data_IF_805687136391
#
_entry.id   IF_805687136391
#
_cell.length_a   1.000
_cell.length_b   1.000
_cell.length_c   1.000
_cell.angle_alpha   90.00
_cell.angle_beta   90.00
_cell.angle_gamma   90.00
#
_symmetry.space_group_name_H-M   'P 1'
#
loop_
_entity.id
_entity.type
_entity.pdbx_description
1 polymer ?
#
# COMPACT_ATOMS: atom_id res chain seq x y z
N UNK A 1 -27.01 -7.46 -24.14
CA UNK A 1 -26.26 -7.51 -22.34
C UNK A 1 -24.50 -7.06 -22.56
N UNK A 2 -24.66 -5.72 -22.47
CA UNK A 2 -23.43 -5.15 -22.96
C UNK A 2 -22.31 -5.35 -21.15
N UNK A 3 -21.78 -6.21 -21.24
CA UNK A 3 -20.66 -5.56 -20.51
C UNK A 3 -19.42 -4.55 -20.34
N UNK A 4 -20.10 -3.24 -19.33
CA UNK A 4 -18.86 -2.54 -19.33
C UNK A 4 -17.87 -2.68 -18.55
N UNK A 5 -16.38 -2.62 -19.86
CA UNK A 5 -14.94 -3.39 -19.20
C UNK A 5 -14.68 -2.03 -18.53
N UNK A 6 -15.26 -1.67 -17.67
CA UNK A 6 -14.41 -0.59 -16.35
C UNK A 6 -13.29 -1.19 -16.43
N UNK A 7 -12.48 -0.60 -17.23
CA UNK A 7 -10.93 -0.30 -17.20
C UNK A 7 -11.02 1.09 -15.86
N UNK A 8 -10.76 1.02 -14.80
CA UNK A 8 -10.49 1.59 -13.31
C UNK A 8 -8.66 1.86 -13.84
N UNK A 9 -8.38 2.98 -13.99
CA UNK A 9 -7.16 3.30 -13.94
C UNK A 9 -6.46 2.72 -12.40
N UNK A 10 -5.79 1.50 -12.05
CA UNK A 10 -5.07 1.24 -10.95
C UNK A 10 -4.07 2.37 -11.04
N UNK A 11 -3.38 2.56 -9.98
CA UNK A 11 -2.69 3.38 -9.51
C UNK A 11 -1.12 2.91 -9.91
N UNK A 12 -0.63 2.65 -11.24
CA UNK A 12 -0.24 1.85 -12.11
C UNK A 12 1.14 2.52 -11.60
N UNK A 13 2.02 2.52 -10.62
CA UNK A 13 3.47 2.73 -10.01
C UNK A 13 4.07 2.21 -11.01
N UNK A 14 3.91 3.09 -12.20
CA UNK A 14 5.11 2.90 -13.36
C UNK A 14 6.44 2.97 -12.93
N UNK A 15 6.94 1.54 -12.00
CA UNK A 15 8.33 0.91 -12.05
C UNK A 15 8.57 0.96 -13.52
N UNK A 16 9.32 2.11 -14.00
CA UNK A 16 10.55 1.56 -15.29
C UNK A 16 10.66 0.13 -15.83
N UNK A 17 10.48 -0.84 -16.11
CA UNK A 17 10.94 -1.37 -17.25
C UNK A 17 12.25 -1.99 -16.47
N UNK A 18 11.67 -2.88 -15.60
CA UNK A 18 12.84 -4.16 -15.41
C UNK A 18 12.20 -5.45 -15.04
N UNK A 19 11.38 -6.05 -15.85
CA UNK A 19 11.05 -6.99 -15.80
C UNK A 19 11.18 -8.35 -15.77
N UNK A 20 12.60 -8.54 -16.37
CA UNK A 20 13.31 -9.25 -17.05
C UNK A 20 14.74 -10.47 -15.80
N UNK A 21 14.32 -10.22 -14.55
CA UNK A 21 15.08 -11.50 -13.42
C UNK A 21 13.99 -12.20 -12.86
N UNK A 22 12.67 -12.81 -12.83
CA UNK A 22 12.09 -13.75 -12.44
C UNK A 22 11.88 -14.91 -12.90
N UNK A 23 13.17 -15.75 -13.19
CA UNK A 23 12.94 -16.93 -13.61
C UNK A 23 12.85 -17.97 -12.58
N UNK A 24 11.47 -18.84 -12.37
CA UNK A 24 11.36 -20.30 -11.81
C UNK A 24 11.48 -20.53 -10.05
N UNK A 25 10.59 -20.87 -9.69
CA UNK A 25 10.51 -21.35 -8.06
C UNK A 25 9.26 -19.87 -7.19
N UNK A 26 8.70 -20.35 -6.65
CA UNK A 26 8.33 -19.37 -5.60
C UNK A 26 9.70 -19.20 -4.97
N UNK A 27 9.97 -18.22 -4.22
CA UNK A 27 11.13 -18.09 -3.32
C UNK A 27 10.49 -18.19 -2.10
N UNK A 28 11.39 -19.45 -1.89
CA UNK A 28 11.06 -20.25 -0.15
C UNK A 28 11.66 -18.86 1.35
N UNK A 29 11.46 -17.89 0.37
CA UNK A 29 11.17 -16.34 1.43
C UNK A 29 10.09 -15.84 1.00
N UNK A 30 9.38 -16.12 0.81
CA UNK A 30 8.42 -14.75 0.10
C UNK A 30 7.18 -14.60 1.47
N UNK A 31 7.16 -15.59 2.23
CA UNK A 31 6.44 -15.73 3.29
C UNK A 31 6.92 -14.71 4.30
N UNK A 32 8.22 -15.17 4.41
CA UNK A 32 9.17 -13.96 5.32
C UNK A 32 8.65 -12.67 5.24
N UNK A 33 9.14 -12.44 3.86
CA UNK A 33 9.03 -11.14 3.30
C UNK A 33 7.67 -10.52 4.08
N UNK A 34 6.65 -10.82 3.83
CA UNK A 34 5.12 -10.71 3.85
C UNK A 34 5.27 -10.64 5.35
N UNK A 35 5.48 -11.39 5.83
CA UNK A 35 5.97 -11.49 7.68
C UNK A 35 6.62 -10.34 8.26
N UNK A 36 7.58 -10.18 7.80
CA UNK A 36 8.28 -8.99 7.92
C UNK A 36 7.74 -7.59 7.27
N UNK A 37 7.41 -7.23 6.28
CA UNK A 37 6.65 -6.22 5.55
C UNK A 37 5.35 -6.14 7.15
N UNK A 38 4.73 -6.80 6.83
CA UNK A 38 3.38 -6.97 7.90
C UNK A 38 3.86 -6.61 9.22
N UNK A 39 5.14 -7.07 10.19
CA UNK A 39 5.55 -6.31 11.16
C UNK A 39 5.90 -4.70 11.21
N UNK A 40 6.48 -4.80 10.02
CA UNK A 40 6.89 -2.95 9.97
C UNK A 40 6.08 -2.21 9.83
N UNK A 41 4.87 -2.55 8.60
CA UNK A 41 3.38 -1.98 8.92
C UNK A 41 3.32 -1.94 10.07
N UNK A 42 2.91 -2.33 11.32
CA UNK A 42 2.50 -3.01 12.16
C UNK A 42 3.33 -1.83 13.30
N UNK A 43 4.41 -2.17 13.20
CA UNK A 43 5.27 -0.61 13.99
C UNK A 43 5.22 0.55 13.50
N UNK A 44 4.73 1.01 12.40
CA UNK A 44 4.68 2.06 12.09
C UNK A 44 2.98 2.66 12.38
N UNK A 45 1.89 1.72 12.29
CA UNK A 45 0.42 1.85 12.95
C UNK A 45 0.51 2.28 14.25
N UNK A 46 1.49 1.40 14.99
CA UNK A 46 1.98 1.76 16.74
C UNK A 46 2.36 3.00 16.93
N UNK A 47 2.87 3.39 15.96
CA UNK A 47 3.62 4.61 15.99
C UNK A 47 2.82 6.13 15.45
N UNK A 48 2.25 5.92 14.48
CA UNK A 48 1.13 6.64 13.85
C UNK A 48 0.06 7.16 15.14
N UNK A 49 -0.79 6.11 16.17
CA UNK A 49 -1.17 5.97 17.24
C UNK A 49 -0.78 6.76 18.81
N UNK A 50 0.37 6.21 18.56
CA UNK A 50 1.29 7.00 19.84
C UNK A 50 1.45 8.01 19.57
N UNK A 51 1.89 8.41 18.86
CA UNK A 51 2.31 10.50 18.26
C UNK A 51 1.00 11.19 17.80
N UNK A 52 -0.35 11.02 18.37
CA UNK A 52 -1.40 11.94 18.20
C UNK A 52 -0.76 13.13 17.72
N UNK A 53 -0.17 13.82 18.57
CA UNK A 53 -0.23 15.02 18.48
C UNK A 53 0.70 15.30 17.01
N UNK A 54 1.27 14.60 16.73
CA UNK A 54 2.09 14.41 15.33
C UNK A 54 1.29 14.52 14.05
N UNK A 55 0.25 12.76 14.12
CA UNK A 55 -1.10 12.82 12.78
C UNK A 55 -2.22 12.87 13.27
N UNK A 56 -3.05 13.29 14.50
CA UNK A 56 -4.23 13.21 14.94
C UNK A 56 -4.50 14.44 15.55
N UNK A 57 -3.64 15.43 15.92
CA UNK A 57 -3.82 16.47 16.97
C UNK A 57 -5.37 17.21 16.46
N UNK A 58 -6.51 16.83 17.12
CA UNK A 58 -7.99 17.78 17.21
C UNK A 58 -7.93 19.37 17.67
N UNK A 59 -6.41 19.63 18.64
CA UNK A 59 -6.92 20.68 18.97
C UNK A 59 -5.34 21.70 18.42
N UNK A 60 -4.42 20.59 17.47
CA UNK A 60 -4.02 21.62 16.22
C UNK A 60 -4.90 22.89 15.93
N UNK A 61 -4.94 24.14 16.33
CA UNK A 61 -6.14 25.27 15.93
C UNK A 61 -5.43 24.92 14.05
N UNK A 62 -6.65 24.74 13.29
CA UNK A 62 -6.17 24.37 11.95
C UNK A 62 -5.46 25.22 11.25
N UNK A 63 -4.27 26.32 11.39
CA UNK A 63 -3.33 26.73 10.73
C UNK A 63 -1.76 26.54 11.79
N UNK A 64 -1.42 25.74 12.20
CA UNK A 64 -0.15 25.38 12.80
C UNK A 64 -0.09 24.35 11.94
N UNK A 65 0.85 24.96 11.07
CA UNK A 65 1.79 24.07 10.31
C UNK A 65 3.14 23.11 11.07
N UNK A 66 3.25 21.86 10.90
CA UNK A 66 4.00 21.37 11.34
C UNK A 66 5.84 21.77 11.07
N UNK A 67 6.19 22.06 12.25
CA UNK A 67 7.65 22.63 12.42
C UNK A 67 8.23 21.53 11.75
N UNK A 68 9.74 22.05 11.11
CA UNK A 68 10.95 21.36 9.87
C UNK A 68 10.87 19.79 10.62
N UNK A 69 11.10 19.29 11.76
CA UNK A 69 11.21 18.11 12.71
C UNK A 69 10.21 17.48 13.06
N UNK A 70 9.02 17.92 12.52
CA UNK A 70 8.03 16.75 13.31
C UNK A 70 7.44 17.11 11.19
N UNK A 71 7.44 17.50 10.19
CA UNK A 71 7.76 17.65 8.83
C UNK A 71 8.33 16.48 8.24
N UNK A 72 9.58 15.86 8.85
CA UNK A 72 10.76 14.93 8.53
C UNK A 72 10.18 13.74 9.05
N UNK A 73 9.70 13.67 10.33
CA UNK A 73 9.23 12.71 10.81
C UNK A 73 7.92 12.10 10.40
N UNK A 74 6.84 13.26 9.63
CA UNK A 74 5.66 12.40 8.72
C UNK A 74 6.09 12.07 7.45
N UNK A 75 7.34 12.87 7.08
CA UNK A 75 7.50 12.29 5.67
C UNK A 75 8.46 10.79 5.36
N UNK A 76 9.47 10.78 6.36
CA UNK A 76 9.62 9.53 6.60
C UNK A 76 9.29 8.12 7.16
N UNK A 77 8.16 8.49 7.72
CA UNK A 77 6.71 7.61 8.32
C UNK A 77 6.18 7.11 6.56
N UNK A 78 5.94 8.45 5.87
CA UNK A 78 5.30 7.89 4.67
C UNK A 78 5.81 7.47 3.64
N UNK A 79 6.94 7.60 3.15
CA UNK A 79 8.03 7.06 2.58
C UNK A 79 8.28 5.64 3.01
N UNK A 80 8.74 5.19 4.21
CA UNK A 80 8.40 3.95 5.03
C UNK A 80 7.24 2.99 4.65
N UNK A 81 6.12 3.72 4.47
CA UNK A 81 5.05 3.15 4.87
C UNK A 81 4.86 2.90 3.16
N UNK A 82 5.03 3.47 2.30
CA UNK A 82 4.81 3.32 1.04
C UNK A 82 5.83 2.25 0.16
N UNK A 83 7.46 2.49 0.72
CA UNK A 83 8.08 1.12 0.26
C UNK A 83 7.52 -0.40 0.50
N UNK A 84 7.33 -0.12 2.20
CA UNK A 84 6.66 -1.83 2.80
C UNK A 84 5.03 -2.67 1.37
N UNK A 85 4.11 -1.55 1.31
CA UNK A 85 3.38 -1.43 0.71
C UNK A 85 3.36 -1.83 -0.86
N UNK A 86 4.64 -0.85 -1.49
CA UNK A 86 5.09 -1.43 -2.75
C UNK A 86 5.29 -3.52 -2.69
N UNK A 87 6.47 -3.44 -2.19
CA UNK A 87 6.77 -5.01 -2.06
C UNK A 87 5.54 -5.78 -1.82
N UNK A 88 4.50 -5.16 -1.13
CA UNK A 88 3.32 -6.46 -0.58
C UNK A 88 2.37 -6.10 -2.00
N UNK A 89 2.56 -5.42 -2.62
CA UNK A 89 1.97 -5.39 -3.65
C UNK A 89 2.61 -5.94 -5.16
N UNK A 90 3.47 -6.08 -4.98
CA UNK A 90 4.41 -6.89 -6.49
C UNK A 90 4.07 -8.03 -5.54
N UNK A 91 4.26 -8.68 -4.73
CA UNK A 91 3.73 -9.76 -4.11
C UNK A 91 2.69 -10.39 -4.29
N UNK A 92 1.61 -9.76 -4.31
CA UNK A 92 0.29 -10.13 -4.85
C UNK A 92 -0.27 -9.85 -6.02
N UNK A 93 0.98 -9.61 -6.65
CA UNK A 93 0.49 -9.47 -8.21
C UNK A 93 1.01 -10.67 -9.00
N UNK A 94 2.13 -10.79 -8.22
CA UNK A 94 3.19 -12.38 -8.68
C UNK A 94 1.95 -13.81 -8.95
N UNK A 95 0.67 -13.51 -8.41
CA UNK A 95 0.04 -14.61 -8.10
C UNK A 95 -0.63 -14.77 -9.60
N UNK A 96 -0.52 -13.76 -10.77
CA UNK A 96 -1.11 -13.90 -12.03
C UNK A 96 -0.13 -14.68 -12.83
N UNK A 97 1.22 -14.40 -12.38
CA UNK A 97 2.17 -15.76 -13.05
C UNK A 97 2.50 -17.35 -12.59
N UNK A 98 1.44 -17.40 -11.22
CA UNK A 98 1.16 -18.83 -10.80
C UNK A 98 0.08 -19.38 -11.09
N UNK A 99 -0.63 -18.54 -11.94
CA UNK A 99 -1.53 -19.23 -12.89
C UNK A 99 -1.60 -20.28 -13.46
N UNK A 100 -0.49 -20.05 -14.17
CA UNK A 100 0.14 -20.97 -15.30
C UNK A 100 0.78 -21.80 -14.77
N UNK A 101 1.10 -22.17 -13.19
CA UNK A 101 2.05 -22.93 -12.98
C UNK A 101 1.07 -24.36 -12.73
N UNK A 102 2.53 -25.46 -12.07
CA UNK A 102 1.41 -26.91 -12.29
C UNK A 102 0.64 -26.48 -10.30
N UNK A 103 -0.37 -27.44 -10.60
CA UNK A 103 -1.40 -27.13 -9.12
C UNK A 103 -0.81 -27.02 -7.88
N UNK A 104 0.41 -27.90 -7.70
CA UNK A 104 1.34 -27.63 -6.13
C UNK A 104 1.57 -26.17 -6.09
N UNK A 105 2.46 -26.09 -6.99
CA UNK A 105 2.66 -24.69 -6.79
C UNK A 105 1.76 -23.41 -6.81
N UNK A 106 0.27 -23.47 -7.51
CA UNK A 106 -0.54 -23.07 -7.81
C UNK A 106 -0.68 -22.49 -6.00
N UNK A 107 -1.64 -23.93 -5.24
CA UNK A 107 -1.88 -24.22 -4.31
C UNK A 107 -1.09 -23.51 -3.13
N UNK A 108 0.57 -23.39 -3.27
CA UNK A 108 1.42 -23.39 -2.12
C UNK A 108 1.46 -20.99 -2.75
N UNK A 109 1.65 -20.82 -3.74
CA UNK A 109 1.82 -19.48 -3.95
C UNK A 109 0.23 -18.97 -3.19
N UNK A 110 -0.52 -19.41 -3.79
CA UNK A 110 -2.08 -18.69 -3.72
C UNK A 110 -2.25 -18.28 -2.19
N UNK A 111 -2.06 -18.50 -1.12
CA UNK A 111 -1.96 -18.02 0.44
C UNK A 111 -0.98 -16.99 0.64
N UNK A 112 -0.62 -16.82 -0.03
CA UNK A 112 1.15 -16.05 0.21
C UNK A 112 0.55 -14.77 -0.25
N UNK A 113 0.12 -14.71 -1.68
CA UNK A 113 -0.17 -13.42 -2.30
C UNK A 113 -1.33 -13.02 -1.88
N UNK A 114 -2.56 -14.20 -1.77
CA UNK A 114 -3.82 -13.40 -1.31
C UNK A 114 -3.12 -12.86 0.69
N UNK A 115 -2.03 -13.17 1.61
CA UNK A 115 -1.75 -12.66 2.66
C UNK A 115 -1.34 -11.36 2.26
N UNK A 116 -0.06 -10.96 1.20
CA UNK A 116 0.39 -9.90 1.23
C UNK A 116 -0.61 -8.71 0.50
N UNK A 117 -1.74 -9.59 -0.55
CA UNK A 117 -3.21 -8.17 -0.32
C UNK A 117 -3.44 -8.16 0.69
N UNK A 118 -4.20 -8.55 1.86
CA UNK A 118 -4.89 -8.71 3.08
C UNK A 118 -3.55 -7.95 3.75
N UNK A 119 -2.56 -7.72 3.63
CA UNK A 119 -2.02 -7.31 4.43
C UNK A 119 -1.90 -5.83 4.01
N UNK A 120 -1.47 -5.30 2.68
CA UNK A 120 -1.77 -4.05 1.63
C UNK A 120 -2.97 -3.42 2.33
N UNK A 121 -4.03 -3.83 1.74
CA UNK A 121 -5.54 -3.27 2.10
C UNK A 121 -5.44 -3.05 3.75
N UNK A 122 -5.29 -4.09 4.64
CA UNK A 122 -5.68 -3.45 5.59
C UNK A 122 -4.97 -2.33 6.46
N UNK A 123 -3.31 -2.51 6.29
CA UNK A 123 -2.50 -1.09 6.56
C UNK A 123 -2.69 -0.03 5.91
N UNK A 124 -2.99 0.47 4.61
CA UNK A 124 -3.48 1.23 3.74
C UNK A 124 -4.71 2.02 4.04
N UNK A 125 -6.12 0.87 5.03
CA UNK A 125 -7.16 1.39 5.89
C UNK A 125 -7.10 2.38 7.11
N UNK A 126 -5.67 1.52 7.89
CA UNK A 126 -5.19 2.09 9.06
C UNK A 126 -4.77 3.50 9.16
N UNK A 127 -3.96 3.30 8.40
CA UNK A 127 -2.77 4.48 7.94
C UNK A 127 -4.18 5.67 7.28
N UNK A 128 -5.51 5.79 6.66
CA UNK A 128 -5.71 6.36 6.46
C UNK A 128 -6.82 7.11 7.43
N UNK A 129 -7.53 5.94 8.14
CA UNK A 129 -8.06 6.72 9.26
C UNK A 129 -7.60 6.97 10.39
N UNK A 130 -6.26 6.98 10.77
CA UNK A 130 -5.76 7.99 11.69
C UNK A 130 -5.33 9.11 10.80
N UNK A 131 -4.57 9.11 9.54
CA UNK A 131 -4.12 10.21 8.79
C UNK A 131 -5.55 11.67 8.72
N UNK A 132 -6.39 10.67 8.38
CA UNK A 132 -8.20 11.47 8.05
C UNK A 132 -8.41 12.35 9.01
N UNK A 133 -7.63 12.10 10.16
CA UNK A 133 -8.15 13.29 11.38
C UNK A 133 -6.99 14.82 11.52
N UNK A 134 -6.19 14.66 10.61
CA UNK A 134 -5.84 15.99 10.58
C UNK A 134 -5.58 16.00 8.69
N UNK A 135 -6.15 17.35 8.38
CA UNK A 135 -6.11 17.56 7.19
C UNK A 135 -4.55 18.52 6.54
N UNK A 136 -3.85 18.74 7.66
CA UNK A 136 -2.32 19.18 7.35
C UNK A 136 -1.65 18.91 7.01
N UNK A 137 -1.84 17.34 7.75
CA UNK A 137 -0.76 16.07 7.46
C UNK A 137 -1.17 15.66 6.02
N UNK A 138 -2.46 16.43 5.56
CA UNK A 138 -2.43 15.45 3.98
C UNK A 138 -1.84 16.40 2.82
N UNK A 139 -1.50 18.05 3.04
CA UNK A 139 -0.91 18.38 2.18
C UNK A 139 0.62 18.07 1.79
N UNK A 140 1.25 17.60 3.28
CA UNK A 140 2.70 16.75 3.00
C UNK A 140 3.05 15.01 2.48
N UNK A 141 1.38 14.88 2.44
CA UNK A 141 1.45 13.74 1.98
C UNK A 141 1.10 12.74 0.56
N UNK A 142 1.07 14.36 -0.07
CA UNK A 142 0.46 14.56 -1.15
C UNK A 142 1.88 15.20 -1.68
N UNK A 143 2.85 15.76 -1.36
CA UNK A 143 4.23 16.06 -1.89
C UNK A 143 4.87 14.86 -2.85
N UNK A 144 5.79 15.25 -3.58
CA UNK A 144 6.29 14.30 -4.26
C UNK A 144 7.21 13.52 -3.75
N UNK A 145 7.47 12.04 -3.55
CA UNK A 145 8.46 11.05 -3.01
C UNK A 145 9.28 10.63 -4.69
N UNK A 146 10.32 11.55 -4.45
CA UNK A 146 11.00 11.69 -5.44
C UNK A 146 11.94 10.20 -5.11
N UNK A 147 12.27 9.68 -4.11
CA UNK A 147 12.93 8.37 -3.90
C UNK A 147 12.19 6.92 -3.95
N UNK A 148 11.29 7.01 -4.47
CA UNK A 148 9.90 6.03 -4.44
C UNK A 148 9.65 6.30 -6.04
N UNK A 149 9.86 7.44 -6.98
CA UNK A 149 9.23 7.58 -8.15
C UNK A 149 7.97 8.09 -8.02
N UNK A 150 7.58 8.25 -6.76
CA UNK A 150 5.66 8.84 -6.63
C UNK A 150 6.15 10.68 -7.23
N UNK A 151 5.08 10.26 -7.77
CA UNK A 151 4.11 11.64 -7.61
C UNK A 151 3.72 12.95 -7.16
N UNK A 152 3.28 14.26 -6.96
CA UNK A 152 2.43 14.89 -6.31
C UNK A 152 0.82 14.30 -6.64
N UNK A 153 -0.32 14.39 -4.62
CA UNK A 153 -1.11 13.46 -5.40
C UNK A 153 -1.52 12.42 -4.83
N UNK A 154 -0.16 11.93 -4.57
CA UNK A 154 -0.13 10.08 -3.92
C UNK A 154 -1.23 9.69 -3.18
N UNK A 155 -1.24 10.30 -1.88
CA UNK A 155 -1.89 9.92 -0.81
C UNK A 155 -3.74 10.10 -1.59
N UNK A 156 -3.60 11.56 -1.59
CA UNK A 156 -5.18 11.64 -2.75
C UNK A 156 -5.64 10.63 -3.66
N UNK A 157 -4.73 10.09 -4.70
CA UNK A 157 -5.16 8.68 -5.19
C UNK A 157 -5.61 7.74 -4.26
N UNK A 158 -4.77 7.42 -3.00
CA UNK A 158 -5.05 6.22 -2.90
C UNK A 158 -6.26 6.23 -1.77
N UNK A 159 -6.04 7.45 -1.29
CA UNK A 159 -7.82 7.96 -0.42
C UNK A 159 -8.79 8.04 -1.28
N UNK A 160 -8.59 8.29 -2.79
CA UNK A 160 -10.21 8.06 -3.45
C UNK A 160 -10.22 6.55 -3.79
N UNK A 161 -9.35 5.28 -4.03
CA UNK A 161 -9.32 4.31 -4.42
C UNK A 161 -10.04 3.56 -3.51
N UNK A 162 -9.17 3.87 -1.88
CA UNK A 162 -10.24 3.06 -1.20
C UNK A 162 -10.81 3.52 -0.06
N UNK A 163 -11.29 4.76 -0.54
CA UNK A 163 -12.87 5.43 0.25
C UNK A 163 -13.83 5.54 -0.76
N UNK A 164 -13.91 5.38 -1.71
CA UNK A 164 -14.66 5.75 -2.93
C UNK A 164 -14.89 4.53 -4.17
N UNK A 165 -13.99 3.59 -4.25
CA UNK A 165 -14.07 2.67 -4.99
C UNK A 165 -14.14 1.14 -4.53
N UNK A 166 -14.78 0.27 -5.02
CA UNK A 166 -14.60 -0.94 -4.86
C UNK A 166 -13.84 -1.67 -4.62
N UNK A 167 -13.51 -2.03 -3.54
CA UNK A 167 -12.16 -3.51 -3.04
C UNK A 167 -13.23 -4.70 -3.59
N UNK A 168 -13.95 -4.91 -3.59
CA UNK A 168 -14.52 -5.91 -3.96
C UNK A 168 -14.68 -6.62 -5.95
N UNK A 169 -13.91 -5.72 -6.60
CA UNK A 169 -13.34 -6.48 -7.73
C UNK A 169 -12.07 -6.96 -7.54
N UNK A 170 -10.88 -6.45 -6.64
CA UNK A 170 -9.55 -6.83 -6.34
C UNK A 170 -10.02 -8.08 -5.53
N UNK A 171 -10.50 -8.31 -4.76
CA UNK A 171 -10.93 -9.18 -3.81
C UNK A 171 -11.82 -10.22 -4.87
N UNK A 172 -12.70 -9.98 -5.58
CA UNK A 172 -13.18 -11.21 -6.03
C UNK A 172 -11.89 -11.81 -7.69
N UNK A 173 -11.00 -10.37 -7.97
CA UNK A 173 -9.95 -11.20 -8.44
C UNK A 173 -9.09 -12.47 -7.55
N UNK A 174 -8.92 -12.09 -6.85
CA UNK A 174 -8.45 -13.51 -6.01
C UNK A 174 -8.94 -14.22 -5.42
N UNK A 175 -10.58 -14.09 -5.10
CA UNK A 175 -11.17 -15.03 -5.02
C UNK A 175 -11.98 -15.86 -5.66
N UNK A 176 -11.79 -15.45 -6.97
CA UNK A 176 -12.31 -16.59 -8.12
C UNK A 176 -10.96 -16.92 -8.51
N UNK A 177 -10.94 -18.19 -8.08
CA UNK A 177 -10.26 -19.06 -8.98
C UNK A 177 -10.24 -20.74 -8.29
#
# INVERSE_FOLDING_TARGET
>A
MLFLTLCTPRIVVSATSDSEIFSQQLPDNYLQVVLTQRKGLSDIVDYLEFNTDLFNDQNTTENQLPDKTEWQQIRSTWVSLLDRLMILDSISQSHEDYKQQDEVTRKRAFPIAYTAFLTHYRYELDFLQITERNSQVHILLNERVVELGFESGTYSKIKFHYLNIAITTEFARLSLN
#
